data_IF_104221941069
#
_entry.id   IF_104221941069
#
_cell.length_a   1.000
_cell.length_b   1.000
_cell.length_c   1.000
_cell.angle_alpha   90.00
_cell.angle_beta   90.00
_cell.angle_gamma   90.00
#
_symmetry.space_group_name_H-M   'P 1'
#
loop_
_entity.id
_entity.type
_entity.pdbx_description
1 polymer ?
#
# COMPACT_ATOMS: atom_id res chain seq x y z
N UNK A 1 65.31 -33.57 -40.66
CA UNK A 1 65.34 -34.08 -39.18
C UNK A 1 63.63 -33.60 -38.71
N UNK A 2 62.88 -34.28 -37.96
CA UNK A 2 61.79 -33.92 -37.47
C UNK A 2 60.69 -32.84 -38.30
N UNK A 3 59.53 -33.60 -38.66
CA UNK A 3 58.74 -34.58 -37.92
C UNK A 3 57.84 -34.15 -36.88
N UNK A 4 56.62 -34.10 -36.84
CA UNK A 4 55.48 -34.15 -35.75
C UNK A 4 54.42 -33.56 -36.69
N UNK A 5 53.79 -34.75 -36.74
CA UNK A 5 52.36 -34.88 -37.24
C UNK A 5 51.47 -34.19 -35.56
N UNK A 6 49.85 -34.08 -36.54
CA UNK A 6 48.27 -34.66 -35.63
C UNK A 6 48.61 -34.12 -33.88
N UNK A 7 47.06 -33.53 -34.39
CA UNK A 7 45.94 -33.88 -33.67
C UNK A 7 45.06 -32.39 -33.66
N UNK A 8 43.95 -32.74 -34.52
CA UNK A 8 42.74 -32.99 -33.63
C UNK A 8 41.94 -31.65 -32.81
N UNK A 9 41.17 -31.23 -32.38
CA UNK A 9 39.83 -31.21 -32.98
C UNK A 9 39.08 -30.90 -31.44
N UNK A 10 38.67 -29.16 -31.39
CA UNK A 10 37.23 -29.33 -30.32
C UNK A 10 37.18 -28.05 -30.36
N UNK A 11 35.98 -27.41 -31.62
CA UNK A 11 35.13 -26.07 -31.55
C UNK A 11 34.49 -26.07 -30.11
N UNK A 12 35.16 -25.90 -29.09
CA UNK A 12 34.17 -26.09 -27.87
C UNK A 12 33.50 -24.55 -27.51
N UNK A 13 32.69 -24.18 -28.00
CA UNK A 13 31.90 -22.90 -28.30
C UNK A 13 30.90 -23.06 -26.84
N UNK A 14 31.59 -22.71 -25.71
CA UNK A 14 30.96 -22.15 -24.75
C UNK A 14 29.70 -21.59 -24.65
N UNK A 15 28.80 -21.65 -25.10
CA UNK A 15 27.79 -20.69 -24.92
C UNK A 15 27.06 -20.97 -23.52
N UNK A 16 27.61 -20.80 -22.36
CA UNK A 16 27.00 -20.43 -20.92
C UNK A 16 26.31 -20.05 -21.47
N UNK A 17 24.86 -19.67 -21.62
CA UNK A 17 23.77 -18.85 -21.95
C UNK A 17 23.25 -18.44 -20.23
N UNK A 18 24.24 -17.27 -20.00
CA UNK A 18 23.30 -17.02 -18.88
C UNK A 18 21.69 -16.70 -18.67
N UNK A 19 21.82 -17.83 -17.73
CA UNK A 19 20.12 -17.65 -17.14
C UNK A 19 20.39 -17.02 -16.41
N UNK A 20 20.14 -15.66 -16.45
CA UNK A 20 19.80 -14.74 -15.50
C UNK A 20 18.51 -15.10 -14.96
N UNK A 21 18.42 -15.63 -13.74
CA UNK A 21 17.11 -15.43 -13.23
C UNK A 21 16.67 -14.14 -12.83
N UNK A 22 15.84 -13.37 -13.90
CA UNK A 22 15.33 -12.01 -13.60
C UNK A 22 14.35 -12.49 -12.54
N UNK A 23 14.07 -12.33 -11.06
CA UNK A 23 13.65 -12.20 -9.84
C UNK A 23 12.79 -10.98 -10.91
N UNK A 24 11.96 -10.80 -11.30
CA UNK A 24 10.52 -10.11 -11.71
C UNK A 24 9.96 -9.96 -10.35
N UNK A 25 10.57 -8.78 -9.45
CA UNK A 25 10.04 -8.50 -8.26
C UNK A 25 8.45 -7.37 -8.55
N UNK A 26 7.71 -8.07 -9.65
CA UNK A 26 6.51 -7.46 -9.38
C UNK A 26 5.91 -7.24 -8.16
N UNK A 27 5.65 -5.81 -7.85
CA UNK A 27 5.22 -5.72 -6.39
C UNK A 27 3.49 -6.46 -6.29
N UNK A 28 3.45 -7.86 -6.27
CA UNK A 28 2.58 -8.29 -5.76
C UNK A 28 2.08 -8.16 -4.59
N UNK A 29 1.00 -7.37 -4.05
CA UNK A 29 0.08 -6.92 -3.29
C UNK A 29 -0.09 -8.58 -2.64
N UNK A 30 0.46 -8.60 -1.25
CA UNK A 30 0.33 -9.99 -0.84
C UNK A 30 -0.89 -10.45 -0.91
N UNK A 31 -1.76 -10.87 -1.27
CA UNK A 31 -3.20 -11.01 -1.77
C UNK A 31 -3.77 -12.32 -0.44
N UNK A 32 -2.77 -12.96 0.90
CA UNK A 32 -3.52 -13.30 1.86
C UNK A 32 -3.50 -12.16 2.73
N UNK A 33 -3.15 -11.36 2.34
CA UNK A 33 -3.54 -9.81 3.72
C UNK A 33 -4.70 -9.24 3.20
N UNK A 34 -5.53 -9.03 1.98
CA UNK A 34 -6.28 -8.48 1.75
C UNK A 34 -7.81 -9.12 2.10
N UNK A 35 -8.79 -8.09 2.72
CA UNK A 35 -9.95 -9.08 3.41
C UNK A 35 -11.05 -9.28 1.62
N UNK A 36 -11.96 -10.41 2.62
CA UNK A 36 -12.78 -11.14 1.66
C UNK A 36 -13.49 -9.70 0.23
N UNK A 37 -14.08 -8.34 1.04
CA UNK A 37 -14.27 -7.17 0.84
C UNK A 37 -13.11 -6.57 -0.20
N UNK A 38 -12.09 -6.66 -0.07
CA UNK A 38 -11.25 -5.76 -0.44
C UNK A 38 -10.44 -6.68 -1.96
N UNK A 39 -10.56 -7.94 -1.90
CA UNK A 39 -10.30 -9.00 -3.00
C UNK A 39 -11.55 -8.53 -4.17
N UNK A 40 -13.07 -8.72 -3.48
CA UNK A 40 -13.62 -8.23 -4.33
C UNK A 40 -13.93 -6.83 -5.14
N UNK A 41 -13.32 -5.88 -4.10
CA UNK A 41 -13.48 -4.81 -4.72
C UNK A 41 -11.60 -4.72 -5.70
N UNK A 42 -10.85 -5.42 -5.42
CA UNK A 42 -9.84 -5.82 -7.07
C UNK A 42 -10.37 -5.94 -8.02
N UNK A 43 -11.48 -6.76 -8.01
CA UNK A 43 -12.40 -7.19 -9.06
C UNK A 43 -13.23 -6.10 -9.98
N UNK A 44 -13.57 -5.19 -9.19
CA UNK A 44 -14.26 -3.89 -9.85
C UNK A 44 -13.26 -3.05 -10.31
N UNK A 45 -12.49 -2.88 -9.73
CA UNK A 45 -11.04 -1.99 -9.73
C UNK A 45 -10.45 -2.55 -11.39
N UNK A 46 -10.21 -3.65 -11.51
CA UNK A 46 -9.67 -4.36 -12.73
C UNK A 46 -10.88 -4.13 -13.97
N UNK A 47 -11.96 -4.21 -13.74
CA UNK A 47 -13.21 -4.11 -14.22
C UNK A 47 -13.58 -2.99 -15.26
N UNK A 48 -13.37 -1.83 -14.31
CA UNK A 48 -13.42 -0.25 -14.08
C UNK A 48 -12.41 0.07 -14.72
N UNK A 49 -11.03 -0.61 -15.25
CA UNK A 49 -9.55 -0.04 -15.87
C UNK A 49 -9.14 1.15 -14.41
N UNK A 50 -9.20 1.01 -13.63
CA UNK A 50 -8.96 2.07 -12.79
C UNK A 50 -7.07 2.41 -12.53
N UNK A 51 -6.63 1.53 -13.02
CA UNK A 51 -5.28 1.25 -13.28
C UNK A 51 -4.69 2.33 -14.91
N UNK A 52 -5.66 2.84 -15.54
CA UNK A 52 -5.14 3.61 -16.63
C UNK A 52 -4.99 5.07 -16.17
N UNK A 53 -5.59 5.65 -14.94
CA UNK A 53 -4.99 7.23 -14.64
C UNK A 53 -4.51 7.08 -12.91
N UNK A 54 -4.78 5.95 -12.40
CA UNK A 54 -4.30 5.54 -11.13
C UNK A 54 -2.96 4.60 -10.97
N UNK A 55 -1.98 5.25 -10.08
CA UNK A 55 -1.17 4.14 -9.54
C UNK A 55 -1.63 3.67 -8.38
N UNK A 56 -0.63 2.69 -7.97
CA UNK A 56 -1.08 1.82 -6.58
C UNK A 56 0.23 1.43 -5.87
N UNK A 57 1.02 2.29 -5.97
CA UNK A 57 2.67 2.68 -5.14
C UNK A 57 4.14 1.77 -6.04
N UNK A 58 3.35 2.02 -7.15
CA UNK A 58 4.75 1.82 -7.92
C UNK A 58 4.58 3.05 -8.89
N UNK A 59 5.56 3.81 -8.60
CA UNK A 59 5.78 5.69 -9.56
C UNK A 59 5.63 5.45 -10.96
N UNK A 60 4.68 5.60 -11.76
CA UNK A 60 4.28 5.47 -12.81
C UNK A 60 4.50 7.02 -13.69
N UNK A 61 5.18 6.89 -14.62
CA UNK A 61 5.16 8.15 -15.19
C UNK A 61 4.31 9.09 -16.30
N UNK A 62 3.21 7.43 -16.38
CA UNK A 62 1.88 8.03 -17.24
C UNK A 62 0.47 7.80 -16.80
N UNK A 63 0.69 8.03 -14.92
CA UNK A 63 -0.63 8.75 -14.37
C UNK A 63 -0.93 9.85 -14.28
N UNK A 64 -1.98 10.03 -14.46
CA UNK A 64 -3.03 11.32 -14.18
C UNK A 64 -3.90 11.95 -13.78
N UNK A 65 -3.89 10.94 -12.43
CA UNK A 65 -4.38 10.83 -11.17
C UNK A 65 -3.60 9.88 -10.13
N UNK A 66 -3.94 10.61 -8.63
CA UNK A 66 -2.46 10.65 -7.51
C UNK A 66 -2.61 8.83 -7.39
N UNK A 67 -1.50 8.42 -6.68
CA UNK A 67 -1.43 6.94 -6.09
C UNK A 67 -2.62 6.59 -5.33
N UNK A 68 -2.97 5.65 -5.10
CA UNK A 68 -4.40 5.16 -4.58
C UNK A 68 -3.35 4.52 -3.45
N UNK A 69 -2.53 3.92 -3.19
CA UNK A 69 -1.66 3.56 -2.16
C UNK A 69 -1.28 4.57 -0.75
N UNK A 70 -1.86 5.97 -1.20
CA UNK A 70 -1.24 7.42 -0.25
C UNK A 70 -1.89 6.59 0.63
N UNK A 71 -1.25 7.07 2.01
CA UNK A 71 -1.54 6.90 3.45
C UNK A 71 -2.47 7.13 3.95
N UNK A 72 -3.23 8.15 3.18
CA UNK A 72 -4.72 9.25 3.84
C UNK A 72 -5.41 8.59 3.26
N UNK A 73 -5.33 7.72 2.20
CA UNK A 73 -6.46 6.88 1.23
C UNK A 73 -6.54 5.45 2.47
N UNK A 74 -5.48 5.06 3.24
CA UNK A 74 -5.38 3.95 3.99
C UNK A 74 -6.32 3.89 5.37
N UNK A 75 -6.62 4.78 6.04
CA UNK A 75 -7.53 4.99 6.58
C UNK A 75 -8.72 5.10 7.01
N UNK A 76 -9.63 5.77 5.84
CA UNK A 76 -11.29 5.80 5.93
C UNK A 76 -11.72 5.15 4.75
N UNK A 77 -12.41 4.34 4.19
CA UNK A 77 -13.13 3.70 3.35
C UNK A 77 -14.42 4.69 3.18
N UNK A 78 -14.67 5.55 4.03
CA UNK A 78 -15.47 6.33 3.67
C UNK A 78 -14.45 8.03 2.99
N UNK A 79 -14.05 8.27 2.80
CA UNK A 79 -13.55 9.38 1.99
C UNK A 79 -13.24 8.63 0.59
N UNK A 80 -12.85 7.67 0.48
CA UNK A 80 -13.14 6.79 -1.12
C UNK A 80 -14.60 6.64 -1.04
N UNK A 81 -15.21 6.08 -0.31
CA UNK A 81 -16.87 6.32 -0.71
C UNK A 81 -17.38 7.78 -1.01
N UNK A 82 -17.19 8.43 -0.20
CA UNK A 82 -17.94 10.16 -0.89
C UNK A 82 -17.13 10.36 -1.85
N UNK A 83 -15.99 10.01 -1.74
CA UNK A 83 -15.19 10.53 -3.28
C UNK A 83 -15.99 10.06 -4.62
N UNK A 84 -16.21 8.41 -4.51
CA UNK A 84 -16.71 8.02 -5.65
C UNK A 84 -18.19 8.12 -6.06
N UNK A 85 -18.32 8.48 -4.91
CA UNK A 85 -20.07 9.35 -4.63
C UNK A 85 -20.20 10.72 -5.44
N UNK A 86 -19.28 11.37 -5.60
CA UNK A 86 -19.04 12.68 -6.28
C UNK A 86 -18.38 12.93 -7.13
N UNK A 87 -17.75 11.58 -7.82
CA UNK A 87 -16.91 12.02 -9.11
C UNK A 87 -17.33 12.83 -10.00
N UNK A 88 -18.29 13.38 -10.39
CA UNK A 88 -18.66 14.10 -11.56
C UNK A 88 -18.21 15.23 -11.34
N UNK A 89 -18.13 15.57 -9.56
CA UNK A 89 -17.44 17.13 -9.41
C UNK A 89 -16.06 17.47 -9.44
N UNK A 90 -15.39 16.02 -10.12
CA UNK A 90 -14.03 15.98 -10.12
C UNK A 90 -12.98 15.78 -11.20
N UNK A 91 -12.14 16.02 -11.96
CA UNK A 91 -11.08 15.24 -13.24
C UNK A 91 -11.50 14.00 -12.91
N UNK A 92 -12.32 13.08 -12.06
CA UNK A 92 -12.04 11.45 -12.45
C UNK A 92 -13.43 11.46 -13.23
N UNK A 93 -13.32 10.89 -14.51
CA UNK A 93 -14.49 10.76 -15.79
C UNK A 93 -15.39 10.14 -14.72
N UNK A 94 -16.65 10.33 -14.95
CA UNK A 94 -17.99 9.60 -14.33
C UNK A 94 -17.61 8.02 -14.62
N UNK A 95 -17.65 7.45 -13.68
CA UNK A 95 -17.84 5.88 -13.64
C UNK A 95 -19.64 5.42 -13.12
N UNK A 96 -20.13 4.36 -13.93
CA UNK A 96 -21.22 3.99 -13.53
C UNK A 96 -20.90 2.64 -12.21
N UNK A 97 -21.22 2.99 -10.91
CA UNK A 97 -20.71 2.22 -9.56
C UNK A 97 -22.26 1.49 -8.89
N UNK A 98 -22.21 0.68 -8.83
CA UNK A 98 -23.50 0.63 -7.59
C UNK A 98 -22.93 0.64 -6.16
N UNK A 99 -23.73 1.18 -5.58
CA UNK A 99 -23.25 1.53 -4.22
C UNK A 99 -22.33 0.24 -3.12
N UNK A 100 -22.93 -1.23 -3.50
CA UNK A 100 -22.38 -2.55 -3.08
C UNK A 100 -20.64 -2.28 -4.12
N UNK A 101 -20.37 -1.64 -5.46
CA UNK A 101 -18.97 -2.00 -5.56
C UNK A 101 -18.35 -0.36 -5.17
N UNK A 102 -19.14 0.28 -4.92
CA UNK A 102 -18.45 1.83 -4.25
C UNK A 102 -17.98 1.50 -2.59
N UNK A 103 -18.59 0.62 -2.62
CA UNK A 103 -18.19 0.10 -0.56
C UNK A 103 -16.63 -0.41 -1.21
N UNK A 104 -16.91 -1.95 -2.12
CA UNK A 104 -15.98 -3.20 -2.24
C UNK A 104 -14.21 -2.47 -2.47
N UNK A 105 -14.91 -1.51 -3.30
CA UNK A 105 -13.66 -0.64 -3.87
C UNK A 105 -12.73 0.59 -2.64
N UNK A 106 -13.79 0.77 -2.36
CA UNK A 106 -13.01 1.61 -0.97
C UNK A 106 -12.48 0.63 0.03
N UNK A 107 -13.45 -0.23 0.30
CA UNK A 107 -11.90 -1.66 1.03
C UNK A 107 -10.82 -1.96 0.45
N UNK A 108 -10.80 -2.16 -0.75
CA UNK A 108 -9.51 -2.43 -1.83
C UNK A 108 -8.74 -1.05 -1.41
N UNK A 109 -8.98 -0.31 -1.90
CA UNK A 109 -8.24 1.61 -1.98
C UNK A 109 -7.77 1.47 -0.31
N UNK A 110 -8.21 1.87 0.37
CA UNK A 110 -8.01 1.42 2.19
C UNK A 110 -7.09 0.71 2.66
N UNK A 111 -7.07 -0.79 1.61
CA UNK A 111 -5.70 -1.78 1.97
C UNK A 111 -4.52 -1.37 1.02
N UNK A 112 -4.46 -1.20 0.16
CA UNK A 112 -3.69 -0.39 -0.76
C UNK A 112 -2.31 -0.20 0.03
N UNK A 113 -2.27 0.52 1.08
CA UNK A 113 -1.20 1.16 1.31
C UNK A 113 -0.69 0.15 2.81
N UNK A 114 -1.86 -0.35 3.01
CA UNK A 114 -1.06 -1.76 4.01
C UNK A 114 -0.49 -2.51 3.68
N UNK A 115 -0.94 -3.00 2.13
CA UNK A 115 -0.14 -4.04 1.19
C UNK A 115 1.19 -3.90 1.12
N UNK A 116 1.52 -2.21 1.15
CA UNK A 116 2.94 -1.96 0.58
C UNK A 116 3.81 -1.79 1.82
N UNK A 117 3.32 -1.50 3.22
CA UNK A 117 3.85 -1.37 4.13
C UNK A 117 3.69 -2.80 5.45
N UNK A 118 4.66 -3.92 5.65
CA UNK A 118 4.19 -4.54 6.50
C UNK A 118 4.46 -4.57 7.74
N UNK A 119 3.32 -4.12 8.54
CA UNK A 119 2.87 -3.96 10.18
C UNK A 119 3.67 -5.01 11.15
N UNK A 120 3.87 -5.18 12.09
CA UNK A 120 3.83 -5.75 12.86
C UNK A 120 2.38 -6.62 13.64
N UNK A 121 2.45 -7.74 13.99
CA UNK A 121 1.25 -8.57 14.02
C UNK A 121 0.39 -7.44 15.11
N UNK A 122 -0.53 -7.78 15.28
CA UNK A 122 -1.75 -7.24 16.08
C UNK A 122 -1.08 -7.56 17.69
N UNK A 123 -0.77 -8.62 18.01
CA UNK A 123 -0.12 -9.36 19.04
C UNK A 123 1.38 -8.59 19.04
N UNK A 124 1.95 -8.31 18.08
CA UNK A 124 3.12 -7.83 18.97
C UNK A 124 3.18 -6.10 18.75
N UNK A 125 2.00 -5.62 18.70
CA UNK A 125 1.63 -3.97 18.62
C UNK A 125 1.18 -3.42 19.68
N UNK A 126 1.92 -1.96 20.22
CA UNK A 126 1.51 -1.48 21.25
C UNK A 126 1.58 0.03 21.30
N UNK A 127 1.33 -0.34 19.90
CA UNK A 127 0.73 1.89 19.19
C UNK A 127 0.23 1.11 18.16
N UNK A 128 -0.57 2.30 17.60
CA UNK A 128 -1.25 2.01 16.41
C UNK A 128 -0.58 3.47 15.25
N UNK A 129 -0.55 3.51 14.54
CA UNK A 129 0.08 4.64 13.49
C UNK A 129 -1.30 5.41 13.22
N UNK A 130 -0.82 7.09 13.57
CA UNK A 130 -2.73 7.73 13.49
C UNK A 130 -2.90 8.48 12.59
N UNK A 131 -2.14 7.66 11.19
CA UNK A 131 -2.31 8.27 9.85
C UNK A 131 -3.51 6.73 9.19
N UNK A 132 -2.44 5.28 9.36
CA UNK A 132 -3.27 4.70 8.66
C UNK A 132 -3.67 3.44 9.30
N UNK A 133 -3.70 3.57 10.88
CA UNK A 133 -4.16 2.40 11.62
C UNK A 133 -3.55 1.20 11.69
N UNK A 134 -2.25 1.13 11.04
CA UNK A 134 -1.43 -0.38 10.80
C UNK A 134 -1.20 -0.55 12.46
N UNK A 135 -0.96 -1.67 12.78
CA UNK A 135 -0.26 -1.62 14.29
C UNK A 135 0.92 -1.69 14.13
N UNK A 136 1.97 -0.78 15.44
CA UNK A 136 3.14 -0.44 15.24
C UNK A 136 3.70 -0.98 17.08
N UNK A 137 4.89 -1.52 16.45
CA UNK A 137 5.81 -1.28 17.98
C UNK A 137 6.49 -0.13 18.00
N UNK A 138 6.72 0.51 18.92
CA UNK A 138 7.22 1.46 19.84
C UNK A 138 8.98 1.16 19.50
N UNK A 139 9.28 0.24 20.25
CA UNK A 139 10.40 -0.02 19.87
C UNK A 139 11.14 -0.25 18.54
N UNK A 140 10.61 -0.34 17.74
CA UNK A 140 10.62 -0.94 16.55
C UNK A 140 10.78 0.70 15.96
N UNK A 141 9.62 1.24 15.92
CA UNK A 141 9.62 3.12 15.27
C UNK A 141 10.42 3.63 15.95
N UNK A 142 11.24 4.14 17.37
CA UNK A 142 12.09 4.45 18.20
C UNK A 142 12.99 4.31 17.10
N UNK A 143 13.50 2.90 16.77
CA UNK A 143 14.74 2.75 16.08
C UNK A 143 14.80 2.51 14.82
N UNK A 144 13.68 3.26 14.02
CA UNK A 144 13.70 3.50 12.77
C UNK A 144 13.29 4.89 12.78
N UNK A 145 13.11 5.51 13.70
CA UNK A 145 13.19 6.93 13.71
C UNK A 145 11.63 7.70 13.34
N UNK A 146 10.67 6.77 13.01
CA UNK A 146 9.24 6.91 12.56
C UNK A 146 8.63 7.11 13.71
N UNK A 147 8.66 8.48 14.72
CA UNK A 147 7.74 9.06 15.67
C UNK A 147 8.11 10.55 16.02
N UNK A 148 7.25 11.56 16.31
CA UNK A 148 7.06 12.36 16.13
C UNK A 148 6.30 12.89 17.33
N UNK A 149 6.80 14.02 18.42
CA UNK A 149 6.34 14.61 19.31
C UNK A 149 6.02 15.66 18.98
N UNK A 150 4.26 16.02 19.34
CA UNK A 150 3.59 16.65 19.67
C UNK A 150 2.52 16.99 20.72
N UNK A 151 2.55 18.35 20.70
CA UNK A 151 1.79 18.54 22.34
C UNK A 151 1.94 17.75 23.51
N UNK A 152 3.61 17.65 23.75
CA UNK A 152 4.17 16.50 24.83
C UNK A 152 3.79 14.86 25.05
N UNK A 153 2.98 14.68 23.55
CA UNK A 153 2.55 12.80 22.90
C UNK A 153 3.53 12.65 22.16
N UNK A 154 3.95 11.73 22.10
CA UNK A 154 4.74 10.91 21.44
C UNK A 154 4.16 9.93 19.99
N UNK A 155 3.61 10.15 19.09
CA UNK A 155 2.69 9.38 17.71
C UNK A 155 4.39 8.47 17.01
N UNK A 156 3.52 7.65 16.76
CA UNK A 156 4.71 6.77 16.30
C UNK A 156 4.09 5.81 14.96
N UNK A 157 4.89 5.92 13.87
CA UNK A 157 4.27 5.59 12.75
C UNK A 157 4.67 4.18 11.94
N UNK A 158 4.04 3.54 11.17
CA UNK A 158 4.12 2.54 10.44
C UNK A 158 5.31 3.00 9.15
N UNK A 159 5.28 3.69 8.25
CA UNK A 159 5.91 4.18 7.42
C UNK A 159 6.60 5.92 7.60
N UNK A 160 7.35 5.79 6.58
CA UNK A 160 7.81 8.00 6.56
C UNK A 160 6.40 8.36 6.13
N UNK A 161 6.02 8.35 4.84
CA UNK A 161 4.92 8.59 4.57
C UNK A 161 3.83 9.03 5.38
N UNK A 162 3.35 8.17 6.30
CA UNK A 162 2.53 8.63 7.47
C UNK A 162 3.23 9.62 8.70
N UNK A 163 4.41 9.39 8.81
CA UNK A 163 4.95 10.27 9.26
C UNK A 163 5.17 12.02 8.46
N UNK A 164 5.47 12.15 7.78
CA UNK A 164 5.11 13.27 6.72
C UNK A 164 3.77 14.08 6.88
N UNK A 165 2.24 12.78 5.91
CA UNK A 165 1.31 13.31 6.57
C UNK A 165 1.13 14.40 7.51
N UNK A 166 0.96 13.12 8.44
CA UNK A 166 1.24 13.85 10.18
C UNK A 166 1.50 15.11 10.65
N UNK A 167 3.06 15.45 9.97
CA UNK A 167 3.53 16.89 10.59
C UNK A 167 2.84 17.80 9.35
N UNK A 168 1.86 17.17 8.28
CA UNK A 168 1.19 18.18 7.73
C UNK A 168 0.36 18.86 8.39
N UNK A 169 -0.46 17.75 9.07
CA UNK A 169 -2.06 18.27 9.53
C UNK A 169 -2.02 17.63 11.33
N UNK A 170 -1.13 17.81 12.18
CA UNK A 170 -1.09 16.77 13.17
C UNK A 170 -2.51 16.90 13.90
N UNK A 171 -3.02 17.90 14.25
CA UNK A 171 -4.71 18.17 15.02
C UNK A 171 -5.17 17.43 14.69
N UNK A 172 -5.37 17.40 12.62
CA UNK A 172 -6.60 16.71 12.42
C UNK A 172 -6.41 14.84 12.61
N UNK A 173 -5.39 14.56 12.60
CA UNK A 173 -5.03 13.09 12.52
C UNK A 173 -5.64 12.66 14.22
N UNK A 174 -5.07 14.10 15.35
CA UNK A 174 -5.54 13.60 16.42
C UNK A 174 -6.97 12.92 17.12
N UNK A 175 -7.63 14.39 15.91
CA UNK A 175 -9.13 14.42 16.18
C UNK A 175 -9.59 13.23 15.26
N UNK A 176 -9.73 12.73 14.12
CA UNK A 176 -9.46 11.25 13.98
C UNK A 176 -8.97 10.04 14.85
N UNK A 177 -7.77 10.25 15.15
CA UNK A 177 -7.47 8.93 15.79
C UNK A 177 -8.54 8.81 17.02
N UNK A 178 -8.91 9.90 17.89
CA UNK A 178 -10.31 10.31 19.05
C UNK A 178 -11.30 9.67 18.56
N UNK A 179 -11.66 9.61 17.15
CA UNK A 179 -13.51 9.41 17.24
C UNK A 179 -12.95 8.46 16.79
N UNK A 180 -12.56 7.30 15.90
CA UNK A 180 -11.75 6.07 15.88
C UNK A 180 -11.99 5.37 17.50
N UNK A 181 -11.05 5.68 18.23
CA UNK A 181 -11.19 5.04 19.62
C UNK A 181 -12.83 4.76 20.38
N UNK A 182 -13.32 6.24 19.53
CA UNK A 182 -14.52 6.35 20.76
C UNK A 182 -15.55 5.46 19.75
N UNK A 183 -15.53 5.19 18.49
CA UNK A 183 -16.31 4.19 17.77
C UNK A 183 -15.90 2.82 17.70
N UNK A 184 -14.68 2.36 18.09
CA UNK A 184 -14.74 1.05 18.45
C UNK A 184 -14.85 0.50 19.55
N UNK A 185 -14.67 1.39 20.51
CA UNK A 185 -15.36 1.62 22.48
C UNK A 185 -16.78 0.72 22.23
N UNK A 186 -17.61 1.89 21.16
CA UNK A 186 -19.07 1.97 20.92
C UNK A 186 -19.19 0.41 20.30
N UNK A 187 -18.46 -0.44 19.56
CA UNK A 187 -18.89 -1.33 19.19
C UNK A 187 -18.89 -2.73 19.60
N UNK A 188 -17.72 -2.20 20.57
CA UNK A 188 -17.76 -3.42 21.55
C UNK A 188 -18.64 -3.22 22.61
N UNK A 189 -19.73 -2.13 22.67
CA UNK A 189 -20.35 -2.32 24.23
C UNK A 189 -21.62 -3.01 23.83
N UNK A 190 -21.94 -4.69 24.46
CA UNK A 190 -23.09 -5.09 23.91
C UNK A 190 -24.63 -4.48 24.01
#
# INVERSE_FOLDING_TARGET
>A
MSGKKLLIGALIVSLAGLVSCTKSTDSEIDMASLSEAAMQGKEVFERHECIKCHAMGEARSDTSAPDLSDPFLANDSMFVEVHLKFAENTKMPPIELTDEEVRLLSHYVAQLHRAKHPSVSPEEADAFCPVCFAPVSTEQAEKDRLYVTFLDEKYYFECEECEKAFRKAPEAFRELMKMRQKALAAAESP
#
